data_IF_863419084208
#
_entry.id   IF_863419084208
#
_cell.length_a   1.000
_cell.length_b   1.000
_cell.length_c   1.000
_cell.angle_alpha   90.00
_cell.angle_beta   90.00
_cell.angle_gamma   90.00
#
_symmetry.space_group_name_H-M   'P 1'
#
loop_
_entity.id
_entity.type
_entity.pdbx_description
1 polymer ?
#
# COMPACT_ATOMS: atom_id res chain seq x y z
N UNK A 1 -5.87 -33.57 -73.59
CA UNK A 1 -7.58 -33.07 -73.49
C UNK A 1 -8.01 -33.17 -72.03
N UNK A 2 -7.97 -32.29 -71.28
CA UNK A 2 -8.87 -31.62 -70.06
C UNK A 2 -8.38 -33.07 -69.31
N UNK A 3 -8.22 -32.80 -67.68
CA UNK A 3 -8.89 -32.91 -66.54
C UNK A 3 -8.03 -32.17 -65.09
N UNK A 4 -7.79 -31.08 -65.18
CA UNK A 4 -7.74 -30.30 -63.52
C UNK A 4 -8.50 -30.12 -62.91
N UNK A 5 -8.54 -31.40 -61.78
CA UNK A 5 -9.14 -31.30 -60.63
C UNK A 5 -8.58 -30.10 -59.01
N UNK A 6 -9.85 -29.15 -59.47
CA UNK A 6 -9.43 -28.11 -58.18
C UNK A 6 -9.83 -28.98 -57.12
N UNK A 7 -8.70 -28.72 -55.60
CA UNK A 7 -9.01 -29.32 -54.79
C UNK A 7 -9.57 -27.99 -54.00
N UNK A 8 -10.72 -27.52 -53.36
CA UNK A 8 -11.10 -26.33 -52.37
C UNK A 8 -10.85 -26.85 -50.95
N UNK A 9 -9.61 -25.95 -50.60
CA UNK A 9 -9.54 -26.26 -49.09
C UNK A 9 -10.25 -25.31 -48.55
N UNK A 10 -11.59 -25.76 -48.16
CA UNK A 10 -12.44 -24.69 -47.44
C UNK A 10 -11.85 -24.62 -45.94
N UNK A 11 -11.19 -23.46 -45.57
CA UNK A 11 -11.05 -22.90 -44.33
C UNK A 11 -12.19 -22.78 -42.81
N UNK A 12 -12.18 -23.89 -42.58
CA UNK A 12 -13.34 -23.17 -41.64
C UNK A 12 -12.46 -22.99 -40.49
N UNK A 13 -13.23 -21.58 -40.35
CA UNK A 13 -12.64 -20.58 -39.35
C UNK A 13 -13.26 -20.76 -37.96
N UNK A 14 -12.65 -21.66 -37.26
CA UNK A 14 -12.88 -22.13 -35.84
C UNK A 14 -12.28 -20.86 -34.83
N UNK A 15 -12.92 -19.27 -34.95
CA UNK A 15 -12.70 -18.84 -34.19
C UNK A 15 -12.78 -17.67 -33.27
N UNK A 16 -14.37 -18.45 -32.29
CA UNK A 16 -14.99 -17.72 -31.43
C UNK A 16 -15.49 -18.97 -30.25
N UNK A 17 -14.38 -19.00 -29.34
CA UNK A 17 -14.38 -19.28 -27.93
C UNK A 17 -13.43 -18.81 -26.83
N UNK A 18 -12.71 -17.51 -27.33
CA UNK A 18 -11.91 -16.76 -26.47
C UNK A 18 -12.94 -15.71 -25.79
N UNK A 19 -14.28 -16.54 -25.04
CA UNK A 19 -14.53 -15.39 -23.93
C UNK A 19 -13.23 -14.82 -22.85
N UNK A 20 -12.83 -13.74 -23.57
CA UNK A 20 -11.94 -13.02 -22.31
C UNK A 20 -12.97 -12.65 -21.26
N UNK A 21 -12.49 -13.42 -19.62
CA UNK A 21 -13.41 -12.30 -18.98
C UNK A 21 -13.61 -11.43 -18.81
N UNK A 22 -14.29 -10.78 -18.22
CA UNK A 22 -14.44 -9.40 -18.37
C UNK A 22 -13.91 -8.57 -17.27
N UNK A 23 -13.26 -7.23 -18.05
CA UNK A 23 -12.67 -6.94 -16.65
C UNK A 23 -13.28 -6.89 -15.21
N UNK A 24 -12.18 -7.38 -14.26
CA UNK A 24 -12.27 -7.38 -13.10
C UNK A 24 -11.90 -6.33 -12.50
N UNK A 25 -12.24 -6.39 -11.21
CA UNK A 25 -11.99 -5.20 -10.23
C UNK A 25 -11.71 -5.86 -8.69
N UNK A 26 -11.62 -5.41 -7.44
CA UNK A 26 -11.29 -5.86 -6.17
C UNK A 26 -12.63 -6.34 -5.90
N UNK A 27 -13.58 -6.11 -6.20
CA UNK A 27 -14.80 -6.01 -6.43
C UNK A 27 -15.61 -6.78 -6.82
N UNK A 28 -15.13 -7.73 -7.76
CA UNK A 28 -15.53 -8.62 -8.84
C UNK A 28 -15.43 -8.35 -10.14
N UNK A 29 -16.18 -9.10 -11.00
CA UNK A 29 -16.27 -8.50 -12.30
C UNK A 29 -17.09 -7.64 -12.89
N UNK A 30 -17.16 -6.54 -13.58
CA UNK A 30 -18.45 -5.97 -14.26
C UNK A 30 -19.19 -6.42 -14.77
N UNK A 31 -20.16 -6.09 -15.03
CA UNK A 31 -21.33 -6.82 -15.68
C UNK A 31 -21.06 -5.66 -17.54
N UNK A 32 -21.24 -6.47 -18.40
CA UNK A 32 -20.32 -5.44 -19.71
C UNK A 32 -21.28 -4.25 -20.24
N UNK A 33 -22.42 -4.67 -19.75
CA UNK A 33 -23.56 -3.20 -19.47
C UNK A 33 -23.20 -1.78 -18.94
N UNK A 34 -22.65 -1.54 -17.95
CA UNK A 34 -21.36 -1.18 -17.24
C UNK A 34 -20.43 -0.52 -18.05
N UNK A 35 -19.99 -1.07 -19.03
CA UNK A 35 -18.58 -0.46 -19.62
C UNK A 35 -19.54 0.96 -20.56
N UNK A 36 -20.37 0.71 -20.71
CA UNK A 36 -20.80 2.06 -21.33
C UNK A 36 -20.94 3.58 -20.94
N UNK A 37 -21.05 3.77 -19.37
CA UNK A 37 -21.68 4.93 -18.60
C UNK A 37 -20.52 6.05 -18.47
N UNK A 38 -20.77 7.02 -19.00
CA UNK A 38 -20.55 8.34 -19.29
C UNK A 38 -19.36 9.07 -17.85
N UNK A 39 -18.40 9.95 -18.70
CA UNK A 39 -18.12 10.70 -17.40
C UNK A 39 -19.08 10.87 -16.25
N UNK A 40 -18.84 10.99 -14.86
CA UNK A 40 -19.47 11.41 -14.06
C UNK A 40 -19.27 13.16 -13.94
N UNK A 41 -18.54 13.35 -14.44
CA UNK A 41 -18.63 14.93 -14.49
C UNK A 41 -19.65 15.93 -15.40
N UNK A 42 -21.00 14.94 -16.13
CA UNK A 42 -22.26 14.99 -16.64
C UNK A 42 -23.46 15.04 -15.48
N UNK A 43 -22.64 14.54 -14.42
CA UNK A 43 -24.21 14.33 -13.64
C UNK A 43 -24.38 15.76 -12.29
N UNK A 44 -23.06 16.31 -12.54
CA UNK A 44 -23.02 17.78 -11.50
C UNK A 44 -23.72 18.98 -12.25
N UNK A 45 -24.57 18.76 -13.33
CA UNK A 45 -25.05 19.88 -14.60
C UNK A 45 -26.40 19.71 -14.17
N UNK A 46 -26.99 18.87 -13.24
CA UNK A 46 -28.65 18.91 -13.65
C UNK A 46 -29.15 19.19 -12.40
N UNK A 47 -28.28 19.78 -11.40
CA UNK A 47 -29.02 20.90 -10.50
C UNK A 47 -29.02 22.01 -10.90
N UNK A 48 -30.31 22.47 -10.92
CA UNK A 48 -31.18 23.52 -11.48
C UNK A 48 -32.34 22.90 -11.17
N UNK A 49 -33.06 22.74 -9.78
CA UNK A 49 -34.28 23.17 -9.78
C UNK A 49 -34.02 22.67 -7.54
N UNK A 50 -34.63 23.49 -6.99
CA UNK A 50 -34.38 23.98 -5.99
C UNK A 50 -35.22 23.32 -4.75
N UNK A 51 -35.24 22.61 -3.48
CA UNK A 51 -35.80 22.06 -2.63
C UNK A 51 -35.02 20.30 -2.28
N UNK A 52 -33.50 20.21 -2.50
CA UNK A 52 -33.01 18.78 -1.41
C UNK A 52 -33.33 18.87 0.31
N UNK A 53 -33.46 18.01 0.78
CA UNK A 53 -33.23 18.22 2.28
C UNK A 53 -32.05 18.13 2.42
N UNK A 54 -31.55 18.51 3.63
CA UNK A 54 -29.80 18.16 3.72
C UNK A 54 -29.87 16.92 4.21
N UNK A 55 -28.86 15.92 4.08
CA UNK A 55 -28.51 14.91 4.91
C UNK A 55 -27.51 14.94 5.89
N UNK A 56 -28.22 14.49 7.39
CA UNK A 56 -27.95 14.34 8.47
C UNK A 56 -26.57 13.15 8.24
N UNK A 57 -26.75 12.17 7.00
CA UNK A 57 -26.13 10.77 7.32
C UNK A 57 -24.34 10.84 7.23
N UNK A 58 -24.05 10.07 7.88
CA UNK A 58 -22.86 9.80 7.97
C UNK A 58 -22.05 8.37 7.54
N UNK A 59 -21.33 8.48 6.53
CA UNK A 59 -20.56 7.18 6.04
C UNK A 59 -19.21 6.99 6.91
N UNK A 60 -18.84 5.66 7.72
CA UNK A 60 -17.65 5.62 8.14
C UNK A 60 -17.14 4.19 7.46
N UNK A 61 -15.67 4.12 7.55
CA UNK A 61 -15.18 2.31 6.90
C UNK A 61 -14.40 2.00 7.87
N UNK A 62 -14.44 0.86 7.78
CA UNK A 62 -13.78 -0.16 8.96
C UNK A 62 -12.87 -0.91 8.21
N UNK A 63 -11.63 -1.30 7.61
CA UNK A 63 -10.63 -0.14 8.79
C UNK A 63 -10.74 1.16 8.09
N UNK A 64 -10.31 1.94 8.93
CA UNK A 64 -10.77 3.93 8.53
C UNK A 64 -10.08 3.73 7.71
N UNK A 65 -8.92 3.19 7.07
CA UNK A 65 -8.58 3.31 5.77
C UNK A 65 -7.69 2.41 5.39
N UNK A 66 -7.03 2.63 4.00
CA UNK A 66 -7.50 1.08 2.68
C UNK A 66 -5.80 0.36 3.61
N UNK A 67 -5.89 -0.77 3.10
CA UNK A 67 -4.86 -1.64 3.88
C UNK A 67 -4.42 -2.34 2.61
N UNK A 68 -3.28 -2.29 2.10
CA UNK A 68 -2.57 -2.56 0.61
C UNK A 68 -1.04 -3.49 1.08
N UNK A 69 -0.97 -4.10 2.02
CA UNK A 69 -0.23 -5.02 2.40
C UNK A 69 -0.71 -6.21 2.76
N UNK A 70 -1.58 -6.45 2.72
CA UNK A 70 -2.65 -8.08 2.85
C UNK A 70 -4.32 -7.65 2.33
N UNK A 71 -4.93 -8.72 2.69
CA UNK A 71 -6.58 -8.84 2.38
C UNK A 71 -6.75 -8.02 3.39
N UNK A 72 -8.26 -7.72 3.53
CA UNK A 72 -9.02 -7.19 4.51
C UNK A 72 -10.53 -7.52 4.34
N UNK A 73 -11.25 -7.29 6.22
CA UNK A 73 -12.66 -7.33 6.23
C UNK A 73 -12.65 -6.09 5.76
N UNK A 74 -13.34 -5.68 4.61
CA UNK A 74 -14.14 -4.17 4.54
C UNK A 74 -15.12 -3.80 4.44
N UNK A 75 -15.55 -2.71 5.76
CA UNK A 75 -17.22 -2.95 6.37
C UNK A 75 -17.17 -1.29 5.95
N UNK A 76 -18.80 -0.96 5.35
CA UNK A 76 -19.58 0.28 5.39
C UNK A 76 -20.28 0.42 6.56
N UNK A 77 -20.14 1.58 6.87
CA UNK A 77 -21.39 1.94 8.23
C UNK A 77 -21.60 3.00 7.91
N UNK A 78 -23.09 3.51 7.12
CA UNK A 78 -24.04 4.04 7.18
C UNK A 78 -24.95 4.44 8.15
N UNK A 79 -24.83 5.53 9.62
CA UNK A 79 -25.47 6.47 10.24
C UNK A 79 -26.22 7.56 9.59
N UNK A 80 -27.66 6.93 10.16
CA UNK A 80 -28.61 7.93 9.59
C UNK A 80 -29.61 8.18 10.36
N UNK A 81 -29.64 9.17 11.11
CA UNK A 81 -30.35 9.28 12.52
C UNK A 81 -32.20 9.85 11.90
N UNK A 82 -32.88 9.96 10.80
CA UNK A 82 -33.85 9.95 10.42
C UNK A 82 -34.28 9.02 9.64
N UNK A 83 -33.82 7.45 10.26
CA UNK A 83 -34.46 6.19 9.94
C UNK A 83 -33.49 5.76 8.45
N UNK A 84 -33.33 4.75 8.20
CA UNK A 84 -32.90 4.04 6.65
C UNK A 84 -34.29 3.62 5.78
N UNK A 85 -34.27 4.34 5.11
CA UNK A 85 -35.80 3.17 3.95
C UNK A 85 -35.39 2.55 3.45
N UNK A 86 -36.51 1.72 2.77
CA UNK A 86 -36.13 0.75 1.70
C UNK A 86 -35.87 1.48 0.37
N UNK A 87 -36.07 2.62 0.35
CA UNK A 87 -35.92 3.16 -0.70
C UNK A 87 -34.53 3.61 -1.10
N UNK A 88 -33.46 3.39 0.22
CA UNK A 88 -32.68 4.43 0.20
C UNK A 88 -31.21 3.77 -1.18
N UNK A 89 -30.82 4.50 -2.15
CA UNK A 89 -29.72 4.14 -2.95
C UNK A 89 -28.22 4.45 -2.13
N UNK A 90 -27.55 3.09 -2.24
CA UNK A 90 -26.31 2.90 -2.59
C UNK A 90 -25.55 2.85 -3.63
N UNK A 91 -24.51 3.65 -3.99
CA UNK A 91 -23.69 3.67 -4.90
C UNK A 91 -22.27 3.61 -4.46
N UNK A 92 -21.42 2.51 -5.28
CA UNK A 92 -20.18 2.40 -4.59
C UNK A 92 -19.08 2.56 -6.18
N UNK A 93 -18.36 3.50 -5.78
CA UNK A 93 -17.48 3.87 -7.05
C UNK A 93 -16.16 3.50 -7.06
N UNK A 94 -15.28 2.70 -7.68
CA UNK A 94 -14.12 2.08 -7.64
C UNK A 94 -13.28 2.91 -8.74
N UNK A 95 -12.06 4.02 -8.60
CA UNK A 95 -11.88 3.98 -10.09
C UNK A 95 -12.59 4.94 -11.12
N UNK A 96 -13.47 5.90 -10.74
CA UNK A 96 -14.39 5.95 -11.57
C UNK A 96 -15.11 5.58 -12.40
N UNK A 97 -14.98 3.99 -11.64
CA UNK A 97 -16.43 3.06 -12.71
C UNK A 97 -17.13 2.53 -11.41
N UNK A 98 -18.66 2.80 -11.46
CA UNK A 98 -19.72 2.00 -10.82
C UNK A 98 -19.57 0.50 -10.27
N UNK A 99 -19.37 -0.02 -9.53
CA UNK A 99 -19.07 -1.20 -9.05
C UNK A 99 -19.99 -1.79 -8.03
N UNK A 100 -21.08 -0.97 -8.08
CA UNK A 100 -22.51 -1.37 -6.74
C UNK A 100 -22.94 -2.49 -6.76
N UNK A 101 -23.17 -3.52 -8.07
CA UNK A 101 -23.64 -4.62 -8.29
C UNK A 101 -22.75 -5.54 -7.36
N UNK A 102 -21.60 -5.39 -7.96
CA UNK A 102 -20.69 -6.74 -7.85
C UNK A 102 -20.30 -6.35 -6.28
N UNK A 103 -20.18 -5.52 -5.39
CA UNK A 103 -19.60 -5.06 -4.21
C UNK A 103 -21.03 -6.05 -3.51
N UNK A 104 -22.35 -5.34 -3.95
CA UNK A 104 -23.78 -6.07 -2.95
C UNK A 104 -23.91 -6.95 -3.36
N UNK A 105 -23.91 -7.28 -4.32
CA UNK A 105 -23.57 -9.19 -4.48
C UNK A 105 -23.30 -10.24 -3.35
N UNK A 106 -21.89 -9.57 -3.41
CA UNK A 106 -20.93 -10.52 -2.09
C UNK A 106 -20.73 -9.72 -0.90
N UNK A 107 -21.69 -8.64 -0.43
CA UNK A 107 -21.44 -8.05 0.84
C UNK A 107 -22.82 -8.67 2.11
N UNK A 108 -22.38 -8.67 2.79
CA UNK A 108 -23.37 -8.97 3.64
C UNK A 108 -23.93 -7.53 4.51
N UNK A 109 -25.32 -6.92 4.43
CA UNK A 109 -26.41 -6.48 4.82
C UNK A 109 -26.55 -6.59 6.23
N UNK A 110 -26.32 -5.63 7.26
CA UNK A 110 -26.99 -5.90 8.33
C UNK A 110 -27.42 -4.62 8.91
N UNK A 111 -28.76 -4.35 9.41
CA UNK A 111 -29.55 -2.81 10.01
C UNK A 111 -29.40 -3.16 11.28
N UNK A 112 -29.02 -2.36 11.96
CA UNK A 112 -29.60 -1.89 13.42
C UNK A 112 -31.45 -2.29 13.40
N UNK A 113 -31.51 -2.42 15.03
CA UNK A 113 -32.89 -2.72 15.48
C UNK A 113 -34.30 -1.60 14.93
N UNK A 114 -33.46 -0.20 15.61
CA UNK A 114 -34.09 1.51 15.17
C UNK A 114 -34.02 1.54 13.80
N UNK A 115 -33.41 0.84 12.91
CA UNK A 115 -33.36 1.21 11.29
C UNK A 115 -32.13 2.45 11.09
N UNK A 116 -31.46 2.98 12.30
CA UNK A 116 -30.33 4.41 11.90
C UNK A 116 -29.09 3.55 11.63
N UNK A 117 -29.22 2.51 11.44
CA UNK A 117 -27.55 2.06 11.39
C UNK A 117 -27.88 0.66 10.14
N UNK A 118 -27.12 1.08 9.06
CA UNK A 118 -26.63 0.54 8.30
C UNK A 118 -25.20 -0.45 8.49
N UNK A 119 -24.54 -1.94 8.57
CA UNK A 119 -23.33 -2.14 8.10
C UNK A 119 -23.25 -3.09 6.78
N UNK A 120 -22.53 -2.55 6.04
CA UNK A 120 -22.16 -3.62 4.59
C UNK A 120 -21.11 -4.08 5.01
N UNK A 121 -20.53 -5.39 5.03
CA UNK A 121 -19.65 -5.99 5.08
C UNK A 121 -19.03 -6.65 4.01
N UNK A 122 -18.14 -6.62 3.76
CA UNK A 122 -17.18 -6.86 2.04
C UNK A 122 -15.90 -7.80 2.21
N UNK A 123 -16.04 -9.27 2.99
CA UNK A 123 -14.74 -10.10 2.85
C UNK A 123 -14.22 -10.18 2.18
N UNK A 124 -12.79 -9.91 2.43
CA UNK A 124 -11.59 -10.48 2.13
C UNK A 124 -11.04 -9.92 0.33
N UNK A 125 -11.37 -8.30 0.94
CA UNK A 125 -10.87 -7.07 -0.14
C UNK A 125 -9.43 -7.43 -0.06
N UNK A 126 -8.82 -7.19 -1.72
CA UNK A 126 -7.73 -7.12 -1.45
C UNK A 126 -7.14 -5.99 -2.39
N UNK A 127 -6.63 -5.19 -2.47
CA UNK A 127 -6.05 -3.94 -2.99
C UNK A 127 -4.30 -4.16 -3.31
N UNK A 128 -4.24 -3.87 -4.80
CA UNK A 128 -2.97 -4.15 -4.89
C UNK A 128 -1.91 -2.95 -5.10
N UNK A 129 -0.87 -3.38 -3.72
CA UNK A 129 -0.47 -1.87 -3.39
C UNK A 129 0.13 -1.32 -4.50
N UNK A 130 0.78 -1.76 -5.75
CA UNK A 130 1.23 -1.04 -6.99
C UNK A 130 0.64 -0.13 -7.88
N UNK A 131 -0.70 -0.34 -7.49
CA UNK A 131 -1.98 0.32 -8.22
C UNK A 131 -2.66 1.65 -7.11
N UNK A 132 -3.21 2.87 -7.80
CA UNK A 132 -3.86 3.73 -6.82
C UNK A 132 -4.96 3.25 -7.12
N UNK A 133 -6.19 3.24 -5.52
CA UNK A 133 -7.35 2.73 -5.17
C UNK A 133 -8.14 4.49 -5.24
N UNK A 134 -8.83 4.67 -5.72
CA UNK A 134 -10.33 5.51 -5.61
C UNK A 134 -11.19 4.74 -5.45
N UNK A 135 -11.87 4.47 -3.75
CA UNK A 135 -13.05 3.81 -3.59
C UNK A 135 -13.76 4.69 -2.51
N UNK A 136 -15.17 5.42 -3.07
CA UNK A 136 -16.03 6.38 -2.24
C UNK A 136 -17.58 5.51 -2.42
N UNK A 137 -18.27 6.10 -1.84
CA UNK A 137 -19.66 5.19 -1.59
C UNK A 137 -20.53 6.59 -1.35
N UNK A 138 -21.33 6.36 -1.85
CA UNK A 138 -22.88 7.37 -2.13
C UNK A 138 -23.44 6.77 -1.33
N UNK A 139 -24.23 8.03 -0.11
CA UNK A 139 -25.98 7.12 -0.14
C UNK A 139 -26.94 8.11 0.28
N UNK A 140 -27.62 7.90 -0.46
CA UNK A 140 -29.05 9.02 -0.08
C UNK A 140 -30.20 8.53 -0.12
N UNK A 141 -31.05 8.77 1.24
CA UNK A 141 -32.08 8.10 1.77
C UNK A 141 -33.05 7.66 1.26
N UNK A 142 -33.42 9.08 0.07
CA UNK A 142 -34.92 9.18 -1.22
C UNK A 142 -34.17 9.97 -2.01
N UNK A 143 -35.58 10.20 -3.04
CA UNK A 143 -35.38 10.87 -4.03
C UNK A 143 -35.27 12.38 -3.90
N UNK A 144 -35.41 12.85 -2.69
CA UNK A 144 -35.52 14.47 -2.03
C UNK A 144 -34.62 14.68 -0.89
N UNK A 145 -33.79 13.62 -0.31
CA UNK A 145 -32.62 14.29 0.30
C UNK A 145 -31.44 14.42 -0.69
N UNK A 146 -30.45 15.22 -0.14
CA UNK A 146 -29.09 15.53 -0.65
C UNK A 146 -28.04 14.14 -0.41
N UNK A 147 -27.21 13.74 -1.46
CA UNK A 147 -26.78 12.67 -1.18
C UNK A 147 -25.54 12.92 -0.48
N UNK A 148 -25.66 12.52 0.87
CA UNK A 148 -23.59 11.89 1.68
C UNK A 148 -22.92 11.22 0.56
N UNK A 149 -21.58 11.68 0.78
CA UNK A 149 -20.45 10.97 0.10
C UNK A 149 -19.37 10.63 1.08
N UNK A 150 -18.36 9.80 1.20
CA UNK A 150 -17.19 9.50 1.64
C UNK A 150 -16.36 8.64 0.78
N UNK A 151 -15.29 9.22 1.44
CA UNK A 151 -13.85 8.34 0.38
C UNK A 151 -12.81 7.66 1.18
N UNK A 152 -12.74 6.11 0.90
CA UNK A 152 -12.11 5.27 1.53
C UNK A 152 -10.68 5.52 1.19
N UNK A 153 -10.05 6.30 2.10
CA UNK A 153 -8.49 6.72 1.83
C UNK A 153 -7.41 5.80 2.40
N UNK A 154 -6.46 6.46 0.98
CA UNK A 154 -5.15 5.78 1.25
C UNK A 154 -4.93 5.37 2.56
N UNK A 155 -4.08 4.72 3.04
CA UNK A 155 -2.74 4.61 5.02
C UNK A 155 -2.09 6.08 4.27
N UNK A 156 -1.46 6.26 5.74
CA UNK A 156 -0.62 7.50 5.34
C UNK A 156 0.09 6.95 7.12
N UNK A 157 1.04 7.26 6.70
CA UNK A 157 2.80 6.88 7.61
C UNK A 157 3.67 8.45 7.97
N UNK A 158 4.01 9.26 8.78
CA UNK A 158 4.85 10.12 9.00
C UNK A 158 5.47 9.37 9.65
N UNK A 159 6.99 10.22 9.18
CA UNK A 159 8.14 9.61 9.84
C UNK A 159 8.82 9.89 11.21
N UNK A 160 7.68 11.50 11.51
CA UNK A 160 8.18 12.27 12.61
C UNK A 160 7.26 12.02 13.93
N UNK A 161 6.49 10.89 13.19
CA UNK A 161 5.20 11.13 14.42
C UNK A 161 5.27 9.75 15.66
N UNK A 162 6.23 10.97 16.59
CA UNK A 162 6.13 9.45 17.87
C UNK A 162 5.06 8.98 18.23
N UNK A 163 4.46 7.82 18.00
CA UNK A 163 3.60 7.08 18.70
C UNK A 163 4.06 5.68 19.30
N UNK A 164 3.53 4.95 19.99
CA UNK A 164 4.06 3.74 20.19
C UNK A 164 2.98 2.43 19.15
N UNK A 165 4.04 1.61 19.46
CA UNK A 165 3.83 0.19 18.12
C UNK A 165 2.20 -0.23 19.21
N UNK A 166 1.06 -0.15 18.36
CA UNK A 166 0.11 -0.24 18.96
C UNK A 166 -0.69 -1.49 18.21
N UNK A 167 -0.77 -2.18 17.27
CA UNK A 167 -0.61 -3.92 16.60
C UNK A 167 -0.08 -4.35 15.83
N UNK A 168 0.95 -4.81 16.20
CA UNK A 168 1.60 -6.23 15.44
C UNK A 168 0.70 -7.62 15.63
N UNK A 169 0.03 -7.66 15.64
CA UNK A 169 -0.77 -9.11 15.86
C UNK A 169 -0.62 -10.28 14.71
N UNK A 170 -0.17 -9.60 13.49
CA UNK A 170 0.29 -10.46 12.14
C UNK A 170 1.56 -11.28 12.12
N UNK A 171 2.58 -11.18 13.04
CA UNK A 171 3.64 -11.51 13.02
C UNK A 171 3.87 -11.54 14.47
N UNK A 172 4.17 -12.55 14.57
CA UNK A 172 5.03 -13.61 15.95
C UNK A 172 6.34 -12.45 16.25
N UNK A 173 6.21 -11.38 17.34
CA UNK A 173 7.42 -10.60 17.19
C UNK A 173 7.48 -10.46 19.16
N UNK A 174 9.15 -10.83 19.43
CA UNK A 174 9.61 -10.71 20.68
C UNK A 174 8.96 -9.52 21.22
N UNK A 175 8.78 -9.39 22.38
CA UNK A 175 8.51 -8.19 22.86
C UNK A 175 9.89 -7.29 23.28
N UNK A 176 11.30 -7.62 23.67
CA UNK A 176 12.27 -7.21 23.45
C UNK A 176 12.65 -6.37 22.21
N UNK A 177 12.43 -7.07 21.50
CA UNK A 177 12.41 -7.07 19.82
C UNK A 177 12.30 -5.42 19.46
N UNK A 178 10.13 -5.35 19.91
CA UNK A 178 9.63 -4.18 20.04
C UNK A 178 10.07 -3.22 20.61
N UNK A 179 10.40 -3.69 21.76
CA UNK A 179 11.15 -2.31 23.04
C UNK A 179 12.33 -1.68 21.99
N UNK A 180 13.19 -2.71 21.60
CA UNK A 180 14.39 -1.88 20.94
C UNK A 180 14.32 -1.15 19.49
N UNK A 181 12.69 -1.58 18.71
CA UNK A 181 12.10 -0.71 17.60
C UNK A 181 12.38 0.73 18.62
N UNK A 182 11.08 0.58 19.31
CA UNK A 182 10.14 2.23 19.76
C UNK A 182 11.58 2.78 20.83
N UNK A 183 12.35 2.35 21.35
CA UNK A 183 13.78 2.91 21.77
C UNK A 183 14.55 3.89 21.42
N UNK A 184 15.02 2.85 19.85
CA UNK A 184 15.89 3.30 18.74
C UNK A 184 15.80 4.30 18.18
N UNK A 185 13.99 4.26 17.55
CA UNK A 185 13.83 5.24 17.39
C UNK A 185 13.59 6.43 17.62
N UNK A 186 12.95 6.46 18.73
CA UNK A 186 12.49 7.75 20.00
C UNK A 186 14.03 8.36 19.61
N UNK A 187 15.14 7.80 20.01
CA UNK A 187 16.65 8.24 19.90
C UNK A 187 16.73 9.11 18.95
N UNK A 188 16.25 8.58 17.66
CA UNK A 188 16.40 9.62 16.41
C UNK A 188 15.32 10.05 15.51
N UNK A 189 14.63 10.57 16.79
CA UNK A 189 13.25 10.83 16.52
C UNK A 189 12.85 10.60 15.35
N UNK A 190 12.27 9.40 15.05
CA UNK A 190 11.44 9.02 14.29
C UNK A 190 10.30 8.29 14.56
N UNK A 191 9.29 7.94 14.33
CA UNK A 191 8.26 7.10 14.03
C UNK A 191 8.00 5.57 14.37
N UNK A 192 8.37 5.25 16.20
CA UNK A 192 8.31 3.63 15.81
C UNK A 192 7.68 2.64 14.73
N UNK A 193 6.29 3.20 14.24
CA UNK A 193 5.56 2.73 13.67
C UNK A 193 5.81 2.51 12.38
N UNK A 194 6.52 3.30 11.70
CA UNK A 194 7.55 3.77 10.67
C UNK A 194 8.04 2.77 10.68
N UNK A 195 9.13 2.62 10.99
CA UNK A 195 10.34 1.91 11.00
C UNK A 195 10.04 0.42 11.48
N UNK A 196 8.67 -0.30 12.33
CA UNK A 196 8.58 -1.57 12.21
C UNK A 196 7.48 -1.95 10.93
N UNK A 197 7.01 -0.69 10.47
CA UNK A 197 6.46 -0.87 8.89
C UNK A 197 7.38 -1.60 7.98
N UNK A 198 8.97 -0.88 7.75
CA UNK A 198 9.70 -0.82 6.95
C UNK A 198 10.24 -2.37 7.36
N UNK A 199 10.20 -2.72 8.63
CA UNK A 199 10.64 -4.16 9.00
C UNK A 199 9.95 -5.39 8.54
N UNK A 200 8.40 -4.81 8.85
CA UNK A 200 7.62 -6.15 8.19
C UNK A 200 7.32 -6.06 6.79
N UNK A 201 8.01 -5.22 6.05
CA UNK A 201 8.36 -5.21 4.74
C UNK A 201 9.49 -5.82 4.12
N UNK A 202 10.61 -5.79 4.79
CA UNK A 202 11.55 -6.22 4.44
C UNK A 202 11.71 -7.56 4.77
N UNK A 203 11.31 -8.05 5.99
CA UNK A 203 12.09 -8.99 6.71
C UNK A 203 11.07 -10.13 7.20
N UNK A 204 9.87 -9.43 7.22
CA UNK A 204 8.92 -9.79 8.19
C UNK A 204 9.42 -10.20 9.83
N UNK A 205 10.18 -9.29 10.29
CA UNK A 205 10.46 -8.98 11.54
C UNK A 205 11.51 -10.63 11.48
N UNK A 206 12.12 -11.68 10.56
CA UNK A 206 13.26 -12.31 10.79
C UNK A 206 14.52 -11.49 10.58
N UNK A 207 14.98 -11.82 11.46
CA UNK A 207 16.58 -11.18 11.74
C UNK A 207 17.52 -12.39 11.16
N UNK A 208 17.34 -13.29 10.74
CA UNK A 208 18.14 -14.21 9.95
C UNK A 208 17.54 -14.08 8.16
N UNK A 209 17.00 -13.05 7.90
CA UNK A 209 16.57 -13.05 6.40
C UNK A 209 17.70 -12.66 5.63
N UNK A 210 17.84 -13.66 4.42
CA UNK A 210 18.43 -12.86 3.65
C UNK A 210 17.99 -12.77 1.94
N UNK A 211 18.08 -11.56 1.33
CA UNK A 211 17.38 -11.27 -0.25
C UNK A 211 18.67 -11.79 -1.11
N UNK A 212 17.91 -11.86 -2.31
CA UNK A 212 18.76 -12.08 -3.49
C UNK A 212 19.94 -11.22 -4.13
N UNK A 213 19.56 -10.12 -3.21
CA UNK A 213 20.68 -8.87 -3.54
C UNK A 213 21.36 -8.84 -2.54
N UNK A 214 21.35 -9.96 -1.66
CA UNK A 214 22.42 -9.62 -0.04
C UNK A 214 22.15 -9.30 0.45
N UNK A 215 20.90 -8.58 0.77
CA UNK A 215 20.47 -7.89 1.84
C UNK A 215 20.46 -9.07 2.75
N UNK A 216 20.73 -8.00 4.31
CA UNK A 216 20.95 -9.04 5.50
C UNK A 216 19.65 -8.73 6.78
N UNK A 217 19.11 -9.59 7.68
CA UNK A 217 18.54 -9.15 8.62
C UNK A 217 17.19 -8.34 8.77
N UNK A 218 17.07 -7.65 9.73
CA UNK A 218 15.62 -7.06 10.13
C UNK A 218 15.39 -6.14 8.92
N UNK A 219 16.52 -4.98 8.74
CA UNK A 219 16.30 -3.73 8.31
C UNK A 219 16.76 -4.01 6.55
N UNK A 220 17.06 -5.22 6.47
CA UNK A 220 17.69 -5.63 4.72
C UNK A 220 18.82 -4.18 4.05
N UNK A 221 19.58 -4.08 5.16
CA UNK A 221 21.19 -3.14 4.70
C UNK A 221 21.71 -4.26 4.14
N UNK A 222 21.96 -3.77 2.97
CA UNK A 222 23.06 -4.53 1.74
C UNK A 222 24.24 -3.84 2.06
N UNK A 223 25.20 -4.18 1.66
CA UNK A 223 26.69 -4.07 1.57
C UNK A 223 27.00 -2.57 0.94
N UNK A 224 26.21 -2.62 -0.11
CA UNK A 224 26.52 -0.82 -0.67
C UNK A 224 25.71 -0.02 0.25
N UNK A 225 24.67 -0.26 0.77
CA UNK A 225 24.15 1.12 1.54
C UNK A 225 24.80 0.78 2.89
N UNK A 226 25.82 0.07 3.25
CA UNK A 226 26.39 -0.32 4.98
C UNK A 226 27.95 0.58 4.49
N UNK A 227 28.19 0.79 3.13
CA UNK A 227 29.12 1.80 3.01
C UNK A 227 28.58 3.63 3.20
N UNK A 228 27.63 3.65 2.59
CA UNK A 228 26.57 4.64 2.89
C UNK A 228 26.79 5.37 4.49
N UNK A 229 26.88 4.73 5.40
CA UNK A 229 26.85 4.33 6.81
C UNK A 229 28.29 3.91 7.62
N UNK A 230 29.14 4.03 7.26
CA UNK A 230 30.20 3.77 7.48
C UNK A 230 30.61 4.04 8.94
N UNK A 231 30.82 5.63 8.82
CA UNK A 231 31.14 6.60 9.98
C UNK A 231 30.40 5.78 11.26
N UNK A 232 29.19 5.28 11.44
CA UNK A 232 28.26 4.21 12.58
C UNK A 232 28.72 3.32 12.84
N UNK A 233 29.11 2.73 11.67
CA UNK A 233 29.33 0.91 11.92
C UNK A 233 30.58 0.48 11.52
N UNK A 234 31.73 1.50 12.01
CA UNK A 234 33.39 1.68 11.79
C UNK A 234 33.48 0.02 12.81
N UNK A 235 33.31 0.16 14.09
CA UNK A 235 33.48 -1.27 14.87
C UNK A 235 32.83 -1.90 14.93
N UNK A 236 31.45 -2.13 14.34
CA UNK A 236 30.63 -3.48 13.99
C UNK A 236 31.25 -4.55 13.77
N UNK A 237 31.11 -5.92 14.06
CA UNK A 237 31.42 -7.06 13.30
C UNK A 237 31.02 -6.86 12.21
N UNK A 238 32.36 -7.21 10.80
CA UNK A 238 31.63 -7.56 9.85
C UNK A 238 32.46 -8.99 9.37
N UNK A 239 31.60 -9.65 8.40
CA UNK A 239 32.26 -11.42 8.63
C UNK A 239 32.76 -11.01 6.92
N UNK A 240 34.42 -11.43 6.81
CA UNK A 240 35.52 -11.28 6.08
C UNK A 240 34.90 -11.90 5.09
N UNK A 241 34.98 -11.26 3.45
CA UNK A 241 34.68 -11.88 2.42
C UNK A 241 33.69 -11.90 1.74
N UNK A 242 31.90 -11.59 3.11
CA UNK A 242 30.49 -11.75 2.78
C UNK A 242 30.72 -11.07 1.50
N UNK A 243 31.10 -10.22 0.77
CA UNK A 243 30.69 -9.46 -0.16
C UNK A 243 31.11 -10.90 -1.84
N UNK A 244 32.05 -11.37 -1.48
CA UNK A 244 32.22 -12.67 -2.51
C UNK A 244 31.41 -13.96 -2.46
N UNK A 245 30.74 -13.80 -1.60
CA UNK A 245 29.16 -14.81 -1.11
C UNK A 245 28.27 -14.73 -2.14
N UNK A 246 28.41 -15.26 -3.17
CA UNK A 246 27.15 -15.60 -4.06
C UNK A 246 25.08 -16.03 -2.71
N UNK A 247 24.37 -15.61 -3.49
CA UNK A 247 22.72 -15.57 -2.56
C UNK A 247 22.73 -17.12 -1.99
N UNK A 248 23.01 -18.12 -2.39
CA UNK A 248 22.86 -19.32 -2.39
C UNK A 248 24.21 -19.66 -1.08
N UNK A 249 25.31 -19.98 -1.01
CA UNK A 249 26.47 -19.60 -0.03
C UNK A 249 26.23 -18.69 1.16
N UNK A 250 25.73 -17.76 0.79
CA UNK A 250 25.01 -16.39 2.28
C UNK A 250 24.42 -16.88 2.59
N UNK A 251 23.06 -17.34 2.33
CA UNK A 251 21.46 -18.00 3.05
C UNK A 251 22.34 -19.11 3.77
N UNK A 252 23.04 -20.12 3.21
CA UNK A 252 23.35 -21.24 3.80
C UNK A 252 24.20 -20.87 4.83
N UNK A 253 25.54 -20.26 4.44
CA UNK A 253 26.00 -19.55 5.88
C UNK A 253 25.17 -18.43 6.85
N UNK A 254 24.20 -17.98 6.69
CA UNK A 254 23.28 -17.49 7.97
C UNK A 254 22.84 -18.97 8.62
N UNK A 255 21.79 -19.80 7.54
CA UNK A 255 21.31 -20.53 8.12
C UNK A 255 22.00 -21.65 9.33
N UNK A 256 23.14 -22.12 8.69
CA UNK A 256 24.29 -22.58 9.35
C UNK A 256 24.62 -22.10 10.88
N UNK A 257 24.31 -20.27 10.92
CA UNK A 257 24.75 -19.98 12.10
C UNK A 257 26.61 -19.67 11.47
N UNK A 258 27.21 -20.28 10.66
CA UNK A 258 28.84 -19.60 10.14
C UNK A 258 28.53 -18.18 9.61
N UNK A 259 27.77 -17.49 9.59
CA UNK A 259 27.48 -15.97 9.54
C UNK A 259 26.12 -15.77 10.70
N UNK A 260 26.69 -14.92 11.68
CA UNK A 260 25.56 -14.91 12.80
C UNK A 260 26.18 -13.03 13.23
N UNK A 261 25.18 -13.23 14.59
CA UNK A 261 25.30 -11.95 14.75
C UNK A 261 26.46 -11.75 15.59
N UNK A 262 27.13 -12.27 16.32
CA UNK A 262 28.31 -11.89 16.16
C UNK A 262 29.47 -12.01 15.95
N UNK A 263 29.54 -12.05 14.37
CA UNK A 263 30.47 -11.93 13.56
C UNK A 263 29.86 -10.83 12.02
N UNK A 264 28.56 -10.52 11.95
CA UNK A 264 28.01 -9.62 11.28
C UNK A 264 26.78 -8.72 11.99
N UNK A 265 27.09 -7.71 11.87
CA UNK A 265 26.12 -6.84 12.75
C UNK A 265 24.33 -6.60 11.88
N UNK A 266 24.95 -7.19 10.54
CA UNK A 266 23.01 -6.61 10.25
C UNK A 266 22.11 -8.06 11.04
N UNK A 267 22.85 -9.09 11.23
CA UNK A 267 21.94 -9.90 11.94
C UNK A 267 21.99 -10.11 13.42
N UNK A 268 22.67 -8.88 13.87
CA UNK A 268 22.56 -8.68 15.34
C UNK A 268 20.99 -7.47 15.49
N UNK A 269 19.99 -7.93 16.30
CA UNK A 269 19.19 -7.07 16.34
C UNK A 269 19.34 -5.64 16.22
N UNK A 270 19.50 -5.45 17.29
CA UNK A 270 20.22 -4.08 18.04
C UNK A 270 21.17 -3.24 16.67
N UNK A 271 21.85 -3.85 16.20
CA UNK A 271 22.60 -2.75 14.99
C UNK A 271 22.27 -3.21 13.57
N UNK A 272 21.12 -4.15 13.53
CA UNK A 272 20.40 -4.25 12.45
C UNK A 272 19.24 -2.92 12.31
N UNK A 273 18.57 -2.82 13.50
CA UNK A 273 17.63 -1.74 13.86
C UNK A 273 18.08 -0.38 13.80
N UNK A 274 19.48 0.14 14.29
CA UNK A 274 20.36 1.01 14.09
C UNK A 274 20.95 1.35 12.40
N UNK A 275 21.44 0.19 11.76
CA UNK A 275 21.76 0.74 10.54
C UNK A 275 20.89 1.22 9.52
N UNK A 276 19.60 0.14 9.91
CA UNK A 276 18.26 0.99 9.20
C UNK A 276 18.23 2.29 10.02
N UNK A 277 18.24 2.86 10.88
CA UNK A 277 17.64 4.37 10.88
C UNK A 277 18.82 4.92 10.33
N UNK A 278 20.26 4.61 10.99
CA UNK A 278 21.23 5.55 9.87
C UNK A 278 21.27 5.82 8.85
N UNK A 279 20.93 4.46 7.83
CA UNK A 279 20.14 5.04 6.15
C UNK A 279 19.04 5.59 6.34
N UNK A 280 17.91 5.77 7.04
CA UNK A 280 17.37 6.52 7.06
C UNK A 280 17.83 7.56 6.74
N UNK A 281 18.27 8.47 7.92
CA UNK A 281 19.21 9.54 8.32
C UNK A 281 20.03 10.10 7.03
N UNK A 282 20.49 8.64 6.67
CA UNK A 282 21.51 9.26 5.26
C UNK A 282 20.44 9.82 3.77
N UNK A 283 19.40 9.07 3.56
CA UNK A 283 18.55 9.55 2.84
C UNK A 283 17.76 10.97 3.28
N UNK A 284 17.47 11.02 4.61
CA UNK A 284 16.62 12.21 4.73
C UNK A 284 17.58 13.37 4.69
N UNK A 285 18.93 13.55 4.76
CA UNK A 285 19.97 14.44 4.90
C UNK A 285 20.08 14.36 3.51
N UNK A 286 20.08 13.37 2.50
CA UNK A 286 20.60 13.57 0.46
C UNK A 286 19.03 14.11 -0.10
N UNK A 287 18.05 14.15 1.12
CA UNK A 287 16.74 15.03 0.41
C UNK A 287 17.05 16.08 0.79
N UNK A 288 17.34 16.39 1.92
CA UNK A 288 17.38 17.75 2.25
C UNK A 288 18.72 19.05 1.63
N UNK A 289 19.56 18.22 1.25
CA UNK A 289 20.72 18.76 0.21
C UNK A 289 19.75 18.95 -0.97
N UNK A 290 18.76 18.58 -1.46
CA UNK A 290 18.32 18.45 -3.06
C UNK A 290 16.98 19.15 -2.41
N UNK A 291 16.74 19.98 -1.34
CA UNK A 291 15.12 20.63 -1.53
C UNK A 291 15.34 22.04 -2.46
N UNK A 292 16.76 22.48 -3.45
CA UNK A 292 16.43 23.47 -4.60
C UNK A 292 15.70 22.88 -5.41
N UNK A 293 15.90 21.53 -6.04
CA UNK A 293 16.05 20.43 -6.97
C UNK A 293 13.88 20.12 -6.85
N UNK A 294 14.40 19.93 -5.58
CA UNK A 294 12.36 19.52 -5.29
C UNK A 294 11.91 20.79 -5.26
N UNK A 295 12.01 22.10 -4.87
CA UNK A 295 10.84 23.13 -5.39
C UNK A 295 10.92 23.24 -6.49
N UNK A 296 11.89 22.91 -7.40
CA UNK A 296 11.64 22.96 -8.35
C UNK A 296 10.39 21.92 -9.62
N UNK A 297 10.90 20.45 -9.40
CA UNK A 297 10.59 19.42 -10.13
C UNK A 297 9.28 18.50 -9.18
N UNK A 298 9.20 19.39 -8.03
CA UNK A 298 7.73 18.86 -6.53
C UNK A 298 7.43 19.76 -6.06
N UNK A 299 6.89 21.04 -6.34
CA UNK A 299 6.60 22.02 -5.52
C UNK A 299 6.33 21.80 -4.70
N UNK A 300 5.26 20.40 -4.16
CA UNK A 300 4.57 19.89 -3.01
C UNK A 300 5.46 18.96 -2.82
N UNK A 301 6.65 19.43 -2.76
CA UNK A 301 7.63 18.02 -1.75
C UNK A 301 7.30 17.17 -0.73
N UNK A 302 7.02 17.94 0.35
CA UNK A 302 6.35 17.96 1.75
C UNK A 302 5.66 16.95 2.07
N UNK A 303 4.59 16.84 1.01
CA UNK A 303 3.04 15.67 1.11
C UNK A 303 4.16 14.57 0.48
N UNK A 304 5.50 14.58 -0.38
CA UNK A 304 5.70 13.25 -0.65
C UNK A 304 6.93 12.84 -0.15
N UNK A 305 7.32 13.52 1.35
CA UNK A 305 8.44 13.75 1.97
C UNK A 305 8.80 11.46 2.23
N UNK A 306 8.34 11.09 2.61
CA UNK A 306 7.82 9.93 2.95
C UNK A 306 7.74 8.57 1.92
N UNK A 307 7.28 9.26 0.64
CA UNK A 307 7.51 8.75 -0.39
C UNK A 307 9.16 8.65 -1.35
N UNK A 308 9.62 9.48 -1.22
CA UNK A 308 11.06 10.09 -1.48
C UNK A 308 11.98 9.17 -0.43
N UNK A 309 11.62 9.23 0.84
CA UNK A 309 12.61 8.16 1.69
C UNK A 309 12.12 6.82 1.61
N UNK A 310 10.84 6.09 1.07
CA UNK A 310 10.56 4.75 1.47
C UNK A 310 11.54 4.28 -0.40
N UNK A 311 10.96 5.18 -1.05
CA UNK A 311 11.50 4.95 -2.56
C UNK A 311 12.91 4.72 -2.38
N UNK A 312 13.82 6.11 -2.26
CA UNK A 312 14.93 6.15 -1.73
C UNK A 312 15.59 4.83 -1.21
N UNK A 313 14.98 4.47 0.25
CA UNK A 313 15.36 3.40 0.68
C UNK A 313 15.46 1.94 0.22
N UNK A 314 14.44 1.97 -0.78
CA UNK A 314 14.17 0.70 -1.55
C UNK A 314 14.97 0.04 -2.70
N UNK A 315 14.99 1.55 -3.69
CA UNK A 315 16.00 1.93 -4.63
C UNK A 315 17.06 2.55 -4.68
N UNK A 316 17.55 2.87 -3.59
CA UNK A 316 18.71 4.36 -3.78
C UNK A 316 18.26 5.78 -4.26
N UNK A 317 19.03 6.81 -3.75
CA UNK A 317 18.38 7.88 -3.69
C UNK A 317 18.88 8.54 -5.24
N UNK A 318 19.86 8.01 -5.64
CA UNK A 318 20.43 8.35 -6.80
C UNK A 318 19.22 8.35 -7.89
N UNK A 319 18.85 6.85 -8.03
CA UNK A 319 17.50 6.25 -8.99
C UNK A 319 16.42 6.85 -8.99
N UNK A 320 15.99 7.77 -7.69
CA UNK A 320 15.03 8.08 -7.46
C UNK A 320 15.00 9.65 -8.29
N UNK A 321 16.30 10.45 -7.67
CA UNK A 321 16.27 11.52 -7.87
C UNK A 321 16.09 11.57 -9.82
N UNK A 322 16.71 10.66 -10.43
CA UNK A 322 16.78 10.50 -12.03
C UNK A 322 15.25 9.97 -12.12
N UNK A 323 14.36 9.83 -11.74
CA UNK A 323 13.27 9.61 -12.00
C UNK A 323 12.31 10.52 -11.05
N UNK A 324 12.31 11.38 -10.83
CA UNK A 324 11.76 12.44 -10.02
C UNK A 324 12.14 14.03 -10.94
N UNK A 325 13.01 13.80 -11.57
CA UNK A 325 13.72 15.16 -12.76
C UNK A 325 13.03 14.44 -14.01
N UNK A 326 12.38 13.45 -13.84
CA UNK A 326 11.93 12.95 -15.79
C UNK A 326 10.72 12.82 -15.32
N UNK A 327 9.92 12.24 -14.51
CA UNK A 327 8.38 12.33 -14.16
C UNK A 327 7.92 13.08 -13.12
N UNK A 328 8.77 13.86 -12.14
CA UNK A 328 7.94 14.89 -11.65
C UNK A 328 6.91 13.93 -10.24
N UNK A 329 6.15 14.39 -10.06
CA UNK A 329 4.68 14.67 -9.09
C UNK A 329 4.71 12.28 -9.25
N UNK A 330 5.08 12.10 -10.49
CA UNK A 330 4.23 10.36 -10.87
C UNK A 330 5.72 9.60 -10.53
N UNK A 331 6.85 10.58 -10.21
CA UNK A 331 8.01 9.51 -10.01
C UNK A 331 8.09 8.05 -9.87
N UNK A 332 7.39 7.44 -8.99
CA UNK A 332 7.01 6.48 -8.73
C UNK A 332 6.54 5.56 -9.85
N UNK A 333 5.67 5.76 -10.43
CA UNK A 333 5.16 5.25 -12.01
C UNK A 333 6.41 4.72 -12.89
N UNK A 334 7.79 5.45 -12.50
CA UNK A 334 8.97 5.03 -13.67
C UNK A 334 9.10 3.60 -13.36
N UNK A 335 9.60 3.55 -15.03
CA UNK A 335 9.87 1.91 -15.19
C UNK A 335 11.38 0.92 -14.48
N UNK A 336 11.88 2.21 -13.94
CA UNK A 336 13.57 2.08 -13.31
C UNK A 336 12.89 1.74 -11.59
N UNK A 337 11.84 1.91 -11.22
CA UNK A 337 11.26 1.99 -9.99
C UNK A 337 10.37 0.87 -9.60
N UNK A 338 9.76 -0.21 -10.67
CA UNK A 338 9.20 -1.17 -11.17
C UNK A 338 8.66 -1.79 -9.05
N UNK A 339 9.39 -1.56 -8.36
CA UNK A 339 9.27 -2.21 -6.87
C UNK A 339 9.01 -1.29 -6.20
N UNK A 340 9.30 0.10 -6.00
CA UNK A 340 9.70 1.10 -4.96
C UNK A 340 7.69 1.55 -4.80
N UNK A 341 7.06 1.95 -5.72
CA UNK A 341 5.24 1.90 -5.56
C UNK A 341 5.05 1.18 -4.80
N UNK A 342 5.01 -0.90 -5.08
CA UNK A 342 4.57 -1.25 -4.18
C UNK A 342 5.12 -1.49 -2.82
N UNK A 343 6.58 -1.09 -2.73
CA UNK A 343 7.37 -1.18 -1.32
C UNK A 343 6.86 0.00 -0.87
N UNK A 344 6.54 1.46 -1.25
CA UNK A 344 6.26 2.20 -0.44
C UNK A 344 4.92 1.65 0.35
N UNK A 345 4.04 2.01 -0.62
CA UNK A 345 2.60 1.29 -0.23
C UNK A 345 2.01 0.88 0.23
N UNK A 346 3.47 -0.73 0.67
CA UNK A 346 3.00 -1.42 2.14
C UNK A 346 3.49 -1.32 3.16
N UNK A 347 4.82 -0.56 3.16
CA UNK A 347 5.10 0.21 4.49
C UNK A 347 4.40 1.50 5.09
N UNK A 348 3.83 1.99 4.33
CA UNK A 348 2.76 3.12 4.61
C UNK A 348 1.41 2.20 5.25
N UNK A 349 0.83 1.35 4.81
CA UNK A 349 -0.40 0.50 5.39
C UNK A 349 0.15 -0.64 6.59
N UNK A 350 1.47 -0.66 6.46
CA UNK A 350 2.12 -1.77 7.90
C UNK A 350 2.10 -0.54 9.01
N UNK A 351 2.74 0.50 8.84
CA UNK A 351 2.96 1.57 9.62
C UNK A 351 1.33 1.76 10.11
N UNK A 352 0.19 2.62 9.44
CA UNK A 352 -0.37 2.83 9.34
C UNK A 352 -1.80 1.54 10.57
N UNK A 353 -1.43 1.06 10.17
CA UNK A 353 -2.31 -0.75 10.98
C UNK A 353 -1.39 -0.72 12.26
N UNK A 354 -0.34 -0.68 12.45
CA UNK A 354 0.83 -0.85 13.47
C UNK A 354 0.51 0.47 14.59
N UNK A 355 0.21 1.81 13.78
CA UNK A 355 0.14 3.19 14.50
C UNK A 355 -1.42 2.86 15.75
N UNK A 356 -2.32 2.05 14.73
CA UNK A 356 -3.84 1.86 15.12
C UNK A 356 -3.57 0.87 16.24
N UNK A 357 -4.22 1.22 17.68
CA UNK A 357 -4.77 0.48 18.70
C UNK A 357 -6.03 -0.86 18.38
N UNK A 358 -5.66 -2.18 18.46
CA UNK A 358 -6.97 -2.77 17.96
C UNK A 358 -8.23 -2.23 18.02
N UNK A 359 -8.70 -1.54 16.76
CA UNK A 359 -10.17 -1.45 16.55
C UNK A 359 -10.74 -2.53 16.79
N UNK A 360 -11.32 -2.97 17.95
CA UNK A 360 -12.09 -4.47 18.27
C UNK A 360 -13.74 -3.81 17.71
N UNK A 361 -13.97 -4.37 17.09
CA UNK A 361 -15.45 -3.80 16.37
C UNK A 361 -16.64 -3.98 17.15
#
# INVERSE_FOLDING_TARGET
MMMTTKWGVTFIALSALVSCAGPMTPFGSLELTQLQTRNPASEESLLLSNDFRSSRAKIHFYPGRQRLHDQQLFTVIIEDPDELLPMSKIKVIYNNRDVTDSFLKRATIKLSDDNQKMKIVFDFLRLPAQRDHSIAIRYQRDSFTEATWSKFLPPYCLHQEASKIGNISAFNVDAQLLNYIEKETLAFNMNPNFLAGLIAQESAFNDKAVSSAKALGLTQITSLASKEISDVNKDWPHYEGIENLNYVELKRYVSSGQINSKNEWRLNHLQSIRGGLSYLKYVDNYWTAQIPLLKESLPQYQDFWEDLMLASYNSGPSRVKSALLKNGSHFLEDSELNEAKKYVNRVKSFCYTFSNKSEDL
#
